data_IF_616683780514
#
_entry.id   IF_616683780514
#
_cell.length_a   1.000
_cell.length_b   1.000
_cell.length_c   1.000
_cell.angle_alpha   90.00
_cell.angle_beta   90.00
_cell.angle_gamma   90.00
#
_symmetry.space_group_name_H-M   'P 1'
#
loop_
_entity.id
_entity.type
_entity.pdbx_description
1 polymer ?
#
# COMPACT_ATOMS: atom_id res chain seq x y z
N UNK A 1 -27.13 2.11 9.65
CA UNK A 1 -26.51 3.09 8.27
C UNK A 1 -24.94 2.22 7.79
N UNK A 2 -25.54 1.89 7.01
CA UNK A 2 -24.13 0.58 6.30
C UNK A 2 -22.98 1.31 6.29
N UNK A 3 -21.85 0.77 6.37
CA UNK A 3 -20.50 1.32 6.02
C UNK A 3 -20.26 1.71 4.51
N UNK A 4 -19.85 2.35 4.04
CA UNK A 4 -19.35 2.60 2.69
C UNK A 4 -17.81 1.99 2.12
N UNK A 5 -17.35 1.63 0.84
CA UNK A 5 -16.19 1.19 0.69
C UNK A 5 -15.08 2.19 0.76
N UNK A 6 -16.09 3.72 0.94
CA UNK A 6 -15.56 4.78 0.89
C UNK A 6 -14.36 5.16 2.02
N UNK A 7 -15.86 5.11 3.35
CA UNK A 7 -15.38 5.18 4.57
C UNK A 7 -14.24 4.03 4.91
N UNK A 8 -14.27 3.51 4.46
CA UNK A 8 -13.46 1.74 4.80
C UNK A 8 -12.09 2.21 4.58
N UNK A 9 -11.74 2.46 3.21
CA UNK A 9 -10.88 2.87 2.27
C UNK A 9 -10.33 4.11 2.98
N UNK A 10 -10.71 5.66 3.02
CA UNK A 10 -10.02 6.06 4.17
C UNK A 10 -10.31 6.00 5.51
N UNK A 11 -10.25 5.30 6.12
CA UNK A 11 -9.50 4.89 7.41
C UNK A 11 -8.57 4.13 7.22
N UNK A 12 -8.16 3.27 6.35
CA UNK A 12 -7.02 2.51 6.05
C UNK A 12 -6.09 3.46 5.71
N UNK A 13 -6.13 4.51 4.87
CA UNK A 13 -5.19 5.55 4.65
C UNK A 13 -5.13 6.71 6.11
N UNK A 14 -5.63 6.89 6.44
CA UNK A 14 -5.53 7.15 7.88
C UNK A 14 -4.85 6.49 8.98
N UNK A 15 -5.16 5.31 8.78
CA UNK A 15 -4.49 4.20 9.93
C UNK A 15 -3.00 4.20 9.49
N UNK A 16 -3.06 4.26 8.30
CA UNK A 16 -1.30 3.97 7.55
C UNK A 16 -0.38 5.35 7.69
N UNK A 17 -0.99 6.72 8.09
CA UNK A 17 -0.63 7.94 8.13
C UNK A 17 -0.44 8.14 9.68
N UNK A 18 -1.10 7.89 10.35
CA UNK A 18 -0.86 7.33 12.00
C UNK A 18 0.22 6.61 12.22
N UNK A 19 0.61 5.41 11.22
CA UNK A 19 1.84 4.41 11.89
C UNK A 19 1.05 3.27 12.35
N UNK A 20 -0.65 3.26 12.60
CA UNK A 20 -0.94 2.49 13.58
C UNK A 20 -1.33 1.02 12.89
N UNK A 21 -0.66 0.34 13.17
CA UNK A 21 -0.51 -1.26 12.47
C UNK A 21 -1.85 -1.90 12.60
N UNK A 22 -1.96 -1.65 14.11
CA UNK A 22 -3.60 -2.30 14.56
C UNK A 22 -4.56 -1.78 13.94
N UNK A 23 -4.95 -1.12 13.67
CA UNK A 23 -5.96 0.11 13.04
C UNK A 23 -5.94 -0.16 11.79
N UNK A 24 -5.02 -0.32 10.94
CA UNK A 24 -4.94 -1.06 9.62
C UNK A 24 -5.62 -2.36 9.54
N UNK A 25 -4.90 -3.41 10.27
CA UNK A 25 -5.91 -4.97 10.34
C UNK A 25 -7.35 -4.88 10.52
N UNK A 26 -7.77 -3.72 11.05
CA UNK A 26 -9.26 -4.13 11.56
C UNK A 26 -9.90 -3.58 10.54
N UNK A 27 -9.23 -3.11 9.61
CA UNK A 27 -10.48 -2.60 8.32
C UNK A 27 -10.62 -3.58 7.30
N UNK A 28 -9.36 -5.28 7.65
CA UNK A 28 -9.71 -5.79 6.55
C UNK A 28 -10.72 -7.05 6.81
N UNK A 29 -11.18 -7.90 6.17
CA UNK A 29 -11.53 -9.30 7.01
C UNK A 29 -10.49 -10.08 7.16
N UNK A 30 -10.77 -11.38 7.56
CA UNK A 30 -9.73 -12.42 8.16
C UNK A 30 -8.90 -13.25 7.19
N UNK A 31 -9.97 -12.97 6.11
CA UNK A 31 -9.39 -14.06 5.11
C UNK A 31 -9.13 -13.09 3.81
N UNK A 32 -9.09 -11.59 4.32
CA UNK A 32 -8.68 -10.79 3.15
C UNK A 32 -7.89 -11.03 1.79
N UNK A 33 -7.47 -10.36 0.97
CA UNK A 33 -6.58 -10.76 -0.32
C UNK A 33 -6.30 -9.09 -0.22
N UNK A 34 -4.71 -9.05 -0.54
CA UNK A 34 -4.25 -7.62 -0.61
C UNK A 34 -2.82 -8.02 -1.67
N UNK A 35 -3.06 -7.41 -2.84
CA UNK A 35 -2.38 -7.00 -4.02
C UNK A 35 -1.61 -6.15 -4.30
N UNK A 36 -0.18 -5.99 -3.66
CA UNK A 36 0.72 -5.15 -4.03
C UNK A 36 1.73 -4.94 -5.20
N UNK A 37 2.80 -4.46 -6.00
CA UNK A 37 3.66 -4.55 -6.60
C UNK A 37 4.73 -5.69 -6.31
N UNK A 38 4.86 -5.93 -5.02
CA UNK A 38 6.26 -6.72 -4.17
C UNK A 38 5.10 -8.36 -4.30
N UNK A 39 4.06 -8.47 -4.38
CA UNK A 39 3.03 -9.56 -4.31
C UNK A 39 2.03 -9.78 -3.52
N UNK A 40 0.76 -10.73 -3.03
CA UNK A 40 -0.09 -11.01 -2.47
C UNK A 40 0.07 -11.36 -1.29
N UNK A 41 -0.64 -11.13 -0.28
CA UNK A 41 -0.59 -11.11 0.98
C UNK A 41 -2.33 -11.78 1.40
N UNK A 42 -2.47 -12.89 2.31
CA UNK A 42 -3.46 -13.48 2.57
C UNK A 42 -3.22 -13.17 3.98
N UNK A 43 -5.00 -12.79 4.51
CA UNK A 43 -4.95 -12.90 5.82
C UNK A 43 -4.24 -11.65 6.61
N UNK A 44 -5.02 -11.64 8.02
CA UNK A 44 -4.15 -10.48 8.66
C UNK A 44 -2.54 -10.78 9.17
N UNK A 45 -2.28 -12.10 9.12
CA UNK A 45 -0.99 -12.17 9.62
C UNK A 45 -0.16 -12.08 8.83
N UNK A 46 -0.50 -12.05 6.93
CA UNK A 46 0.62 -11.88 6.08
C UNK A 46 0.01 -10.06 5.38
N UNK A 47 -0.87 -10.04 5.66
CA UNK A 47 -1.40 -8.57 5.68
C UNK A 47 -0.42 -7.38 6.17
N UNK A 48 -0.39 -7.57 7.78
CA UNK A 48 -0.10 -6.92 8.75
C UNK A 48 1.86 -6.69 8.81
N UNK A 49 2.01 -8.40 8.41
CA UNK A 49 3.63 -8.22 8.09
C UNK A 49 4.02 -7.53 6.98
N UNK A 50 3.19 -7.35 5.61
CA UNK A 50 3.73 -6.83 4.41
C UNK A 50 3.73 -5.02 4.93
N UNK A 51 2.63 -4.49 5.93
CA UNK A 51 2.14 -3.56 6.02
C UNK A 51 3.22 -3.05 6.94
N UNK A 52 3.60 -3.81 7.70
CA UNK A 52 4.80 -3.62 9.46
C UNK A 52 6.08 -3.46 8.52
N UNK A 53 6.49 -4.36 7.47
CA UNK A 53 7.52 -4.10 6.52
C UNK A 53 8.17 -2.63 5.84
N UNK A 54 6.55 -2.48 4.89
CA UNK A 54 6.68 -1.17 4.87
C UNK A 54 7.14 -0.04 5.45
N UNK A 55 6.31 -0.19 6.69
CA UNK A 55 6.10 0.76 8.14
C UNK A 55 7.97 1.20 8.12
N UNK A 56 8.68 0.18 8.84
CA UNK A 56 9.55 -0.20 8.80
C UNK A 56 10.95 0.37 7.88
N UNK A 57 10.54 0.42 6.28
CA UNK A 57 11.03 0.66 5.39
C UNK A 57 11.31 2.42 5.01
N UNK A 58 9.52 3.12 5.20
CA UNK A 58 10.07 4.14 5.56
C UNK A 58 8.56 4.60 6.69
N UNK A 59 9.84 4.78 7.79
CA UNK A 59 8.74 4.99 9.15
C UNK A 59 8.48 6.18 9.36
N UNK A 60 8.85 7.40 8.44
CA UNK A 60 7.98 8.56 7.89
C UNK A 60 6.97 8.37 6.72
N UNK A 61 6.46 7.52 6.13
CA UNK A 61 5.62 6.71 5.37
C UNK A 61 4.50 7.95 5.33
N UNK A 62 4.03 8.62 4.11
CA UNK A 62 2.73 9.33 4.12
C UNK A 62 1.97 9.05 2.99
N UNK A 63 0.93 8.69 2.89
CA UNK A 63 -0.35 8.39 2.24
C UNK A 63 -0.95 9.80 1.53
N UNK A 64 -1.05 11.02 0.35
CA UNK A 64 -1.76 11.94 0.55
C UNK A 64 -2.46 11.67 -1.10
N UNK A 65 -3.89 11.83 -0.38
CA UNK A 65 -4.70 11.39 -1.95
C UNK A 65 -5.30 12.56 -1.95
N UNK A 66 -5.38 12.47 -3.82
CA UNK A 66 -5.57 13.80 -4.26
C UNK A 66 -6.73 13.51 -5.11
N UNK A 67 -7.20 12.11 -5.53
CA UNK A 67 -8.55 11.92 -6.10
C UNK A 67 -9.27 10.82 -5.80
N UNK A 68 -10.54 11.35 -5.30
CA UNK A 68 -11.10 9.90 -4.53
C UNK A 68 -11.82 9.24 -6.42
N UNK A 69 -12.03 8.49 -7.04
CA UNK A 69 -11.97 8.23 -8.21
C UNK A 69 -13.51 7.67 -8.18
N UNK A 70 -14.57 8.10 -8.75
CA UNK A 70 -16.28 7.62 -8.82
C UNK A 70 -16.02 5.99 -9.64
N UNK A 71 -16.90 5.44 -8.83
CA UNK A 71 -16.98 3.97 -9.46
C UNK A 71 -18.86 3.58 -9.70
N UNK A 72 -18.84 2.54 -10.13
CA UNK A 72 -19.72 1.86 -10.15
C UNK A 72 -21.00 1.78 -9.19
N UNK A 73 -20.23 1.03 -8.00
CA UNK A 73 -20.99 0.62 -7.23
C UNK A 73 -20.15 1.24 -5.90
N UNK A 74 -20.60 2.46 -5.06
CA UNK A 74 -19.54 2.88 -3.99
C UNK A 74 -19.97 2.38 -2.85
N UNK A 75 -21.05 1.73 -2.93
CA UNK A 75 -20.89 1.32 -1.52
C UNK A 75 -20.30 -0.21 -1.23
N UNK A 76 -19.90 -0.74 -2.26
CA UNK A 76 -19.08 -1.85 -2.17
C UNK A 76 -17.42 -1.84 -2.64
N UNK A 77 -17.05 -0.86 -3.42
CA UNK A 77 -15.86 -0.41 -4.07
C UNK A 77 -15.79 0.80 -3.63
N UNK A 78 -13.95 0.91 -3.61
CA UNK A 78 -13.67 2.49 -3.56
C UNK A 78 -12.40 2.29 -4.45
N UNK A 79 -12.16 3.81 -4.71
CA UNK A 79 -10.62 3.91 -6.06
C UNK A 79 -10.28 5.07 -5.30
N UNK A 80 -9.16 5.11 -4.94
CA UNK A 80 -8.37 6.17 -4.56
C UNK A 80 -6.96 6.61 -5.29
N UNK A 81 -6.56 8.06 -5.95
CA UNK A 81 -5.38 8.26 -6.39
C UNK A 81 -4.36 8.70 -5.41
N UNK A 82 -3.06 8.54 -4.77
CA UNK A 82 -2.95 9.01 -3.80
C UNK A 82 -1.13 9.17 -4.53
N UNK A 83 -0.37 10.27 -3.94
CA UNK A 83 1.08 10.63 -3.21
C UNK A 83 1.41 9.90 -2.08
N UNK A 84 2.87 8.59 -2.19
CA UNK A 84 3.36 7.74 -1.74
C UNK A 84 4.53 8.70 -0.89
N UNK A 85 4.70 9.02 -0.01
CA UNK A 85 5.99 9.97 0.12
C UNK A 85 6.73 9.32 1.31
N UNK A 86 8.16 9.09 1.55
CA UNK A 86 9.00 8.65 2.91
C UNK A 86 10.35 8.51 2.47
N UNK A 87 11.44 8.54 3.30
CA UNK A 87 12.54 8.40 3.62
C UNK A 87 13.32 7.03 3.98
N UNK A 88 13.85 6.26 3.08
CA UNK A 88 14.44 5.02 3.36
C UNK A 88 15.22 4.66 4.18
N UNK A 89 14.30 4.32 5.60
CA UNK A 89 15.65 4.08 6.74
C UNK A 89 15.56 2.49 7.15
N UNK A 90 15.28 1.98 6.57
CA UNK A 90 14.97 0.77 6.81
C UNK A 90 14.74 -0.07 5.81
N UNK A 91 15.72 -1.54 5.45
CA UNK A 91 15.34 -2.70 4.85
C UNK A 91 14.19 -2.84 3.80
N UNK A 92 14.03 -2.54 2.53
CA UNK A 92 13.14 -2.31 1.66
C UNK A 92 12.85 -3.85 0.97
N UNK A 93 11.58 -4.24 0.84
CA UNK A 93 12.06 -5.80 -0.01
C UNK A 93 11.68 -5.98 -1.36
N UNK A 94 12.58 -6.39 -2.02
CA UNK A 94 12.70 -6.61 -3.19
C UNK A 94 11.89 -8.00 -3.87
N UNK A 95 11.54 -7.69 -4.94
CA UNK A 95 10.85 -9.07 -6.00
C UNK A 95 11.97 -10.13 -6.17
N UNK A 96 11.67 -11.06 -5.21
CA UNK A 96 12.79 -12.00 -5.17
C UNK A 96 12.88 -12.58 -3.76
N UNK A 97 12.61 -12.14 -3.17
CA UNK A 97 12.89 -11.96 -1.04
C UNK A 97 14.00 -11.69 -0.85
N UNK A 98 14.88 -10.78 -2.14
CA UNK A 98 16.14 -10.24 -1.08
C UNK A 98 15.52 -8.47 -0.83
N UNK A 99 16.80 -8.29 0.41
CA UNK A 99 16.21 -6.63 0.63
C UNK A 99 17.37 -5.58 0.32
N UNK A 100 16.70 -4.77 0.01
CA UNK A 100 17.44 -3.59 -0.20
C UNK A 100 17.84 -2.47 0.91
N UNK A 101 19.10 -2.49 1.56
CA UNK A 101 19.41 -1.68 2.64
C UNK A 101 19.09 -0.71 2.46
N UNK A 102 18.93 0.57 4.08
CA UNK A 102 18.57 1.62 3.64
C UNK A 102 19.43 2.94 3.15
N UNK A 103 19.05 3.20 2.14
CA UNK A 103 19.65 4.49 1.41
C UNK A 103 19.77 6.05 1.91
N UNK A 104 18.51 6.01 2.57
CA UNK A 104 18.34 7.44 2.81
C UNK A 104 17.49 8.18 2.14
N UNK A 105 17.67 7.53 0.69
CA UNK A 105 16.79 8.75 -0.18
C UNK A 105 15.49 8.68 0.03
N UNK A 106 15.22 9.77 -0.78
CA UNK A 106 13.48 9.95 -0.42
C UNK A 106 12.47 9.89 -1.69
N UNK A 107 11.55 8.91 -1.30
CA UNK A 107 10.37 8.66 -2.32
C UNK A 107 9.32 9.71 -2.56
N UNK A 108 9.24 9.75 -3.98
CA UNK A 108 7.65 10.69 -4.11
C UNK A 108 7.25 9.44 -5.18
N UNK A 109 6.03 8.60 -5.02
CA UNK A 109 5.45 7.84 -5.99
C UNK A 109 3.81 7.98 -6.37
N UNK A 110 3.44 8.18 -7.29
CA UNK A 110 2.11 8.24 -7.51
C UNK A 110 1.42 6.88 -7.87
N UNK A 111 0.48 6.50 -6.48
CA UNK A 111 -0.37 4.98 -6.42
C UNK A 111 -1.53 5.26 -6.83
N UNK A 112 -2.35 3.99 -7.34
CA UNK A 112 -3.49 3.82 -7.17
C UNK A 112 -3.81 2.65 -6.28
N UNK A 113 -5.32 3.03 -5.38
CA UNK A 113 -5.66 1.60 -4.68
C UNK A 113 -7.55 1.25 -5.07
N UNK A 114 -7.26 -0.02 -5.07
CA UNK A 114 -8.75 -0.08 -5.04
C UNK A 114 -9.48 -1.04 -4.28
N UNK A 115 -10.00 -0.79 -3.08
CA UNK A 115 -10.93 -1.90 -2.51
C UNK A 115 -11.89 -2.13 -2.51
N UNK A 116 -12.40 -3.75 -2.42
CA UNK A 116 -13.55 -4.00 -2.15
C UNK A 116 -13.97 -4.47 -0.60
N UNK A 117 -15.14 -4.25 -0.48
CA UNK A 117 -15.69 -4.68 1.08
C UNK A 117 -17.00 -5.52 1.09
N UNK A 118 -17.24 -6.18 2.23
CA UNK A 118 -18.60 -7.19 2.26
C UNK A 118 -18.49 -6.69 4.32
N UNK A 119 -19.59 -6.64 4.35
CA UNK A 119 -19.78 -6.53 5.74
C UNK A 119 -19.16 -5.12 6.61
N UNK A 120 -19.07 -4.12 5.98
CA UNK A 120 -18.07 -3.62 6.03
C UNK A 120 -16.47 -3.69 6.35
N UNK A 121 -15.93 -4.80 5.99
CA UNK A 121 -14.28 -5.13 5.83
C UNK A 121 -13.93 -5.30 4.42
N UNK A 122 -13.37 -5.12 4.58
CA UNK A 122 -12.24 -4.97 3.42
C UNK A 122 -11.53 -6.44 3.20
N UNK A 123 -12.19 -7.10 1.74
CA UNK A 123 -12.14 -8.61 1.41
C UNK A 123 -11.11 -8.53 0.12
N UNK A 124 -10.94 -7.67 -0.26
CA UNK A 124 -9.48 -7.55 -1.69
C UNK A 124 -9.43 -6.12 -1.67
N UNK A 125 -7.93 -5.74 -1.49
CA UNK A 125 -7.54 -4.40 -1.61
C UNK A 125 -6.17 -4.61 -2.92
N UNK A 126 -5.96 -3.88 -3.72
CA UNK A 126 -5.30 -3.96 -4.22
C UNK A 126 -4.48 -2.68 -4.99
N UNK A 127 -3.31 -2.55 -4.84
CA UNK A 127 -2.23 -1.46 -4.82
C UNK A 127 -1.58 -1.11 -5.73
N UNK A 128 -1.65 -0.05 -7.29
CA UNK A 128 -0.31 -0.13 -8.15
C UNK A 128 0.68 1.21 -8.36
N UNK A 129 1.63 0.98 -8.36
CA UNK A 129 2.53 2.17 -8.49
C UNK A 129 3.34 1.56 -9.54
N UNK A 130 4.31 2.51 -10.00
CA UNK A 130 5.58 1.79 -10.99
C UNK A 130 6.26 2.23 -9.66
N UNK A 131 6.48 0.76 -10.15
CA UNK A 131 7.84 -0.21 -9.50
C UNK A 131 9.48 0.69 -9.71
N UNK A 132 9.58 0.80 -10.99
CA UNK A 132 10.48 1.31 -11.81
C UNK A 132 10.35 2.84 -11.41
N UNK A 133 10.22 3.23 -11.15
CA UNK A 133 9.91 4.72 -10.71
C UNK A 133 10.62 4.70 -9.02
N UNK A 134 9.87 3.92 -8.41
CA UNK A 134 10.14 3.63 -6.64
C UNK A 134 12.06 3.40 -6.97
N UNK A 135 12.22 2.20 -7.49
CA UNK A 135 13.28 1.96 -7.23
C UNK A 135 14.62 2.80 -7.99
N UNK A 136 14.07 3.31 -8.94
CA UNK A 136 15.43 4.29 -9.41
C UNK A 136 15.56 5.57 -8.26
N UNK A 137 14.08 5.74 -7.62
CA UNK A 137 14.31 6.92 -6.39
C UNK A 137 15.28 6.43 -5.25
N UNK A 138 15.49 5.03 -5.02
CA UNK A 138 16.36 4.56 -4.17
C UNK A 138 17.17 4.30 -4.58
N UNK A 139 18.12 4.79 -5.71
CA UNK A 139 19.14 4.67 -6.24
C UNK A 139 19.50 3.07 -6.95
N UNK A 140 18.17 2.64 -7.64
CA UNK A 140 18.88 0.83 -8.69
C UNK A 140 18.25 1.78 -9.73
N UNK A 141 18.95 1.02 -10.87
CA UNK A 141 18.62 0.97 -12.40
C UNK A 141 18.46 -0.18 -12.55
N UNK A 142 18.08 0.04 -14.25
CA UNK A 142 17.81 -1.21 -14.62
C UNK A 142 18.95 -2.19 -15.38
N UNK A 143 19.07 -3.08 -14.88
CA UNK A 143 20.26 -4.41 -15.88
C UNK A 143 20.68 -3.53 -17.51
N UNK A 144 21.32 -3.46 -17.53
CA UNK A 144 22.00 -3.60 -18.96
C UNK A 144 20.90 -4.27 -20.13
N UNK A 145 20.77 -4.14 -21.23
CA UNK A 145 20.49 -5.03 -21.85
C UNK A 145 21.28 -6.60 -22.57
N UNK A 146 20.85 -7.31 -22.50
CA UNK A 146 21.87 -8.43 -22.74
C UNK A 146 22.13 -8.03 -24.54
N UNK A 147 23.69 -7.85 -25.45
CA UNK A 147 23.85 -7.59 -26.18
C UNK A 147 23.36 -9.38 -27.37
#
# INVERSE_FOLDING_TARGET
>A
MMVTAREVKDRVIDALNDHDLEAVKRCFARDAVYVGPVGTAEGHEQIGWYFEHLLQAFPDLRLTPWCKVPVCDPAVSAVSEYVMTGTHLGPFLLPGGSALEATGNRIAVRAAGLCTIENGLIISDRDYYDQLELLSQLGLCLPEPVA
#
